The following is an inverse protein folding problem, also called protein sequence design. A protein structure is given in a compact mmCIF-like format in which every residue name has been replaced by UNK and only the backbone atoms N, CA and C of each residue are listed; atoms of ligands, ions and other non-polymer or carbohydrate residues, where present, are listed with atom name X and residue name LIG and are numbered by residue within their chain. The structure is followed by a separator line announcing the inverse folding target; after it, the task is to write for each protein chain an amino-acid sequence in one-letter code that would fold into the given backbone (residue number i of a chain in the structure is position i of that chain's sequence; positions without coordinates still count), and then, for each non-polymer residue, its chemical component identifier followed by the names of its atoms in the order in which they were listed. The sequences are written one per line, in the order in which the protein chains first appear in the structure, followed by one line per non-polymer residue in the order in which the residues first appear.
data_IF_713441354714
#
_entry.id   IF_713441354714
#
_cell.length_a   1.000
_cell.length_b   1.000
_cell.length_c   1.000
_cell.angle_alpha   90.00
_cell.angle_beta   90.00
_cell.angle_gamma   90.00
#
_symmetry.space_group_name_H-M   'P 1'
#
loop_
_entity.id
_entity.type
_entity.pdbx_description
1 polymer ?
#
# COMPACT_ATOMS: atom_id res chain seq x y z
N UNK A 1 23.20 -8.35 -12.44
CA UNK A 1 22.60 -6.87 -11.62
C UNK A 1 21.88 -7.78 -10.68
N UNK A 2 22.27 -7.19 -8.94
CA UNK A 2 22.01 -8.07 -8.10
C UNK A 2 20.74 -7.29 -7.17
N UNK A 3 19.37 -7.01 -8.24
CA UNK A 3 18.21 -6.49 -7.65
C UNK A 3 17.73 -7.39 -6.60
N UNK A 4 17.52 -6.83 -5.12
CA UNK A 4 16.89 -7.18 -4.15
C UNK A 4 15.64 -7.18 -4.00
N UNK A 5 14.72 -8.04 -3.82
CA UNK A 5 13.41 -7.43 -3.06
C UNK A 5 13.05 -7.80 -1.56
N UNK A 6 12.31 -7.22 -1.19
CA UNK A 6 12.16 -7.54 0.22
C UNK A 6 10.34 -6.81 0.74
N UNK A 7 9.84 -7.64 1.51
CA UNK A 7 8.25 -7.49 2.24
C UNK A 7 8.78 -5.96 2.59
N UNK A 8 7.64 -4.77 2.66
CA UNK A 8 7.62 -3.56 3.34
C UNK A 8 6.94 -3.97 4.61
N UNK A 9 7.07 -2.93 5.71
CA UNK A 9 6.43 -3.06 6.38
C UNK A 9 4.96 -2.08 6.14
N UNK A 10 4.63 -1.84 5.37
CA UNK A 10 3.22 -0.98 5.12
C UNK A 10 2.04 -1.92 4.16
N UNK A 11 1.23 -1.98 4.54
CA UNK A 11 -0.23 -2.61 4.13
C UNK A 11 -1.34 -1.13 4.31
N UNK A 12 -1.88 -1.01 2.82
CA UNK A 12 -3.09 -0.42 2.78
C UNK A 12 -3.90 -0.93 2.26
N UNK A 13 -5.01 -0.93 2.89
CA UNK A 13 -6.71 -1.75 2.56
C UNK A 13 -7.12 -0.29 2.35
N UNK A 14 -7.93 -0.66 1.05
CA UNK A 14 -8.81 0.19 0.44
C UNK A 14 -10.09 -0.52 0.71
N UNK A 15 -10.66 0.53 1.41
CA UNK A 15 -11.88 0.48 1.78
C UNK A 15 -13.33 1.25 1.23
N UNK A 16 -14.37 0.98 0.77
CA UNK A 16 -15.49 1.74 0.28
C UNK A 16 -15.99 2.42 1.15
N UNK A 17 -16.35 3.67 0.60
CA UNK A 17 -16.55 4.56 2.45
C UNK A 17 -17.37 4.39 2.45
N UNK A 18 -18.89 3.84 1.99
CA UNK A 18 -19.91 3.50 2.65
C UNK A 18 -19.74 2.37 3.94
N UNK A 19 -18.47 2.16 4.06
CA UNK A 19 -18.30 1.05 4.86
C UNK A 19 -16.83 1.70 6.07
N UNK A 20 -16.40 3.06 5.66
CA UNK A 20 -15.38 3.17 6.12
C UNK A 20 -15.25 3.75 7.69
N UNK A 21 -16.48 4.03 7.81
CA UNK A 21 -16.75 4.69 9.53
C UNK A 21 -17.05 3.29 10.64
N UNK A 22 -17.59 2.31 9.88
CA UNK A 22 -17.62 0.71 10.72
C UNK A 22 -16.40 -0.37 10.48
N UNK A 23 -15.58 0.12 9.90
CA UNK A 23 -14.42 -0.61 9.59
C UNK A 23 -13.42 0.12 10.26
N UNK A 24 -13.20 1.58 10.86
CA UNK A 24 -12.85 1.84 11.41
C UNK A 24 -12.83 1.61 13.01
N UNK A 25 -14.00 1.78 13.42
CA UNK A 25 -14.35 1.58 14.38
C UNK A 25 -14.61 0.04 15.01
N UNK A 26 -14.14 -0.89 14.10
CA UNK A 26 -13.45 -2.25 14.47
C UNK A 26 -12.36 -2.50 14.35
N UNK A 27 -11.30 -1.86 14.27
CA UNK A 27 -10.12 -2.00 14.15
C UNK A 27 -9.73 -1.07 15.41
N UNK A 28 -10.21 0.04 16.12
CA UNK A 28 -10.03 0.76 17.17
C UNK A 28 -10.65 0.43 18.78
N UNK A 29 -12.22 0.35 18.34
CA UNK A 29 -13.29 0.21 19.41
C UNK A 29 -12.86 -1.09 19.78
N UNK A 30 -13.16 -2.17 18.37
CA UNK A 30 -13.39 -3.58 18.56
C UNK A 30 -12.16 -4.16 19.01
N UNK A 31 -11.89 -4.10 18.33
CA UNK A 31 -9.99 -4.75 18.48
C UNK A 31 -9.00 -4.09 19.36
N UNK A 32 -9.16 -2.89 20.08
CA UNK A 32 -8.34 -1.86 20.54
C UNK A 32 -7.23 -1.78 19.75
N UNK A 33 -7.16 -1.92 18.69
CA UNK A 33 -5.97 -1.55 18.43
C UNK A 33 -5.73 0.30 18.59
N UNK A 34 -3.86 0.60 17.97
CA UNK A 34 -3.88 1.69 18.59
C UNK A 34 -4.05 2.76 16.53
N UNK A 35 -4.71 3.54 16.55
CA UNK A 35 -5.63 3.74 15.54
C UNK A 35 -5.47 5.02 15.27
N UNK A 36 -5.12 5.67 14.42
CA UNK A 36 -4.72 7.32 14.38
C UNK A 36 -5.31 7.47 13.35
N UNK A 37 -5.82 8.33 12.81
CA UNK A 37 -6.54 9.29 11.27
C UNK A 37 -5.18 10.03 11.24
N UNK A 38 -4.76 10.32 9.74
CA UNK A 38 -3.70 10.65 9.16
C UNK A 38 -4.10 11.67 8.69
N UNK A 39 -3.59 13.11 8.09
CA UNK A 39 -3.56 13.87 6.97
C UNK A 39 -3.07 13.05 5.34
N UNK A 40 -4.15 13.48 4.50
CA UNK A 40 -3.83 12.45 3.27
C UNK A 40 -3.20 14.02 2.35
N UNK A 41 -2.32 12.84 1.30
CA UNK A 41 -1.11 13.31 0.48
C UNK A 41 -1.97 13.33 -0.89
N UNK A 42 -2.66 11.82 -1.09
CA UNK A 42 -3.19 11.28 -2.05
C UNK A 42 -4.61 11.38 -2.36
N UNK A 43 -5.26 12.33 -3.63
CA UNK A 43 -6.14 13.12 -3.72
C UNK A 43 -7.61 11.89 -4.09
N UNK A 44 -6.61 10.50 -4.84
CA UNK A 44 -7.88 9.20 -4.86
C UNK A 44 -8.08 8.70 -3.57
N UNK A 45 -7.90 8.92 -2.14
CA UNK A 45 -8.13 8.88 -1.21
C UNK A 45 -8.84 10.08 -0.37
N UNK A 46 -10.14 9.82 0.27
CA UNK A 46 -10.17 10.94 0.77
C UNK A 46 -9.89 10.77 2.16
N UNK A 47 -10.14 9.69 2.92
CA UNK A 47 -9.38 9.55 4.35
C UNK A 47 -8.53 8.66 4.98
N UNK A 48 -7.99 8.51 5.91
CA UNK A 48 -6.95 7.72 5.97
C UNK A 48 -6.75 7.71 7.65
N UNK A 49 -6.47 5.93 8.20
CA UNK A 49 -6.65 5.85 9.60
C UNK A 49 -4.98 5.12 9.38
N UNK A 50 -4.20 5.04 10.20
CA UNK A 50 -2.86 4.34 10.64
C UNK A 50 -3.29 3.44 11.22
N UNK A 51 -3.16 2.16 11.60
CA UNK A 51 -3.17 1.14 12.66
C UNK A 51 -2.13 0.11 12.82
N UNK A 52 -1.53 0.75 14.27
CA UNK A 52 -0.34 -0.23 14.49
C UNK A 52 -0.85 -1.92 14.80
N UNK A 53 -0.15 -2.97 13.91
CA UNK A 53 -0.63 -3.80 13.19
C UNK A 53 0.49 -4.99 13.66
N UNK A 54 0.91 -4.99 15.10
CA UNK A 54 2.40 -5.92 14.82
C UNK A 54 3.81 -5.40 14.24
N UNK A 55 4.17 -6.11 13.92
CA UNK A 55 5.86 -5.23 13.02
C UNK A 55 4.75 -4.74 12.16
N UNK A 56 3.93 -4.48 11.52
CA UNK A 56 3.32 -3.84 10.66
C UNK A 56 2.75 -2.74 10.51
N UNK A 57 2.64 -1.62 9.73
CA UNK A 57 1.51 -0.74 9.61
C UNK A 57 0.29 -0.98 8.72
N UNK A 58 -0.95 -0.98 9.22
CA UNK A 58 -1.75 -1.16 8.30
C UNK A 58 -2.55 -0.09 7.91
N UNK A 59 -2.53 0.91 6.47
CA UNK A 59 -3.75 2.21 6.61
C UNK A 59 -4.67 1.67 6.21
N UNK A 60 -5.61 1.94 6.54
CA UNK A 60 -6.98 2.31 6.22
C UNK A 60 -7.27 3.14 5.37
N UNK A 61 -7.76 2.86 3.76
CA UNK A 61 -7.81 4.64 2.84
C UNK A 61 -9.27 4.13 2.60
N UNK A 62 -9.88 5.57 2.92
CA UNK A 62 -11.40 5.70 2.54
C UNK A 62 -11.33 6.17 0.99
N UNK A 63 -11.85 5.28 -0.12
CA UNK A 63 -12.06 5.15 -1.42
C UNK A 63 -13.44 5.40 -1.71
N UNK A 64 -13.88 6.51 -2.81
CA UNK A 64 -15.13 6.76 -2.99
C UNK A 64 -15.69 5.34 -4.65
N UNK A 65 -14.94 5.20 -5.26
CA UNK A 65 -15.03 4.63 -6.33
C UNK A 65 -15.11 2.60 -6.22
N UNK A 66 -14.91 2.23 -4.73
CA UNK A 66 -14.93 1.07 -4.50
C UNK A 66 -16.05 0.38 -4.18
N UNK A 67 -16.19 -1.00 -4.07
CA UNK A 67 -18.11 -1.22 -3.79
C UNK A 67 -17.12 -2.61 -2.43
N UNK A 68 -15.50 -2.89 -2.71
CA UNK A 68 -15.37 -4.01 -1.80
C UNK A 68 -13.49 -3.91 -1.47
N UNK A 69 -13.33 -4.12 -0.26
CA UNK A 69 -11.93 -3.90 0.30
C UNK A 69 -11.08 -4.19 -0.91
N UNK A 70 -9.83 -3.54 -0.91
CA UNK A 70 -8.58 -4.88 -1.43
C UNK A 70 -7.43 -4.36 -0.55
N UNK A 71 -7.02 -5.18 -0.52
CA UNK A 71 -5.67 -5.25 0.16
C UNK A 71 -4.28 -5.13 -0.62
N UNK A 72 -3.39 -3.90 -0.28
CA UNK A 72 -2.41 -4.00 -1.34
C UNK A 72 -0.96 -3.44 -0.50
N UNK A 73 -0.01 -4.59 -0.55
CA UNK A 73 1.07 -4.84 0.24
C UNK A 73 2.15 -4.47 -0.71
N UNK A 74 2.90 -3.41 0.42
CA UNK A 74 4.50 -3.13 0.44
C UNK A 74 5.54 -3.65 0.09
N UNK A 75 6.10 -4.09 -1.52
CA UNK A 75 7.65 -4.34 -1.78
C UNK A 75 8.76 -3.14 -2.13
N UNK A 76 9.74 -3.34 -1.61
CA UNK A 76 10.48 -2.64 -1.67
C UNK A 76 11.66 -3.39 -2.51
N UNK A 77 12.91 -2.60 -3.24
CA UNK A 77 13.59 -2.98 -4.04
C UNK A 77 14.92 -2.20 -3.65
N UNK A 78 15.83 -2.59 -3.97
CA UNK A 78 17.08 -2.41 -3.60
C UNK A 78 17.66 -1.24 -4.49
N UNK A 79 16.85 -1.48 -6.07
CA UNK A 79 17.04 -0.58 -7.10
C UNK A 79 15.69 -0.18 -7.98
N UNK A 80 15.29 0.62 -7.43
CA UNK A 80 13.89 0.68 -7.97
C UNK A 80 13.73 0.61 -9.42
N UNK A 81 14.40 1.53 -9.89
CA UNK A 81 14.56 1.66 -11.32
C UNK A 81 14.85 0.23 -12.29
N UNK A 82 15.95 -0.55 -11.46
CA UNK A 82 16.43 -1.41 -12.11
C UNK A 82 15.29 -2.57 -11.97
N UNK A 83 14.83 -2.62 -10.64
CA UNK A 83 13.46 -3.45 -10.17
C UNK A 83 12.06 -3.28 -11.43
N UNK A 84 12.17 -2.30 -12.02
CA UNK A 84 10.84 -1.48 -12.73
C UNK A 84 11.25 -2.57 -14.29
N UNK A 85 12.37 -2.18 -14.45
CA UNK A 85 12.98 -2.75 -16.31
C UNK A 85 12.94 -4.11 -15.78
N UNK A 86 13.55 -4.71 -14.75
CA UNK A 86 13.38 -6.33 -14.36
C UNK A 86 12.28 -6.61 -14.64
N UNK A 87 11.22 -5.98 -13.92
CA UNK A 87 9.78 -6.64 -14.03
C UNK A 87 9.26 -6.46 -15.55
N UNK A 88 9.77 -5.35 -16.37
CA UNK A 88 8.90 -5.42 -17.13
C UNK A 88 9.33 -6.87 -18.21
N UNK A 89 10.56 -6.85 -18.14
CA UNK A 89 11.14 -7.96 -18.76
C UNK A 89 10.56 -9.26 -18.53
N UNK A 90 9.99 -9.38 -17.43
CA UNK A 90 9.22 -10.23 -16.91
C UNK A 90 7.69 -10.78 -17.43
N UNK A 91 7.20 -9.70 -17.82
CA UNK A 91 5.81 -9.34 -18.45
C UNK A 91 5.05 -8.47 -17.28
N UNK A 92 5.99 -7.92 -16.25
CA UNK A 92 4.82 -7.52 -15.28
C UNK A 92 5.40 -5.96 -15.54
N UNK A 93 4.17 -4.91 -16.05
CA UNK A 93 3.66 -3.62 -16.24
C UNK A 93 3.63 -3.04 -14.83
N UNK A 94 3.76 -1.53 -14.73
CA UNK A 94 3.33 -0.56 -13.87
C UNK A 94 1.64 -0.62 -14.47
N UNK A 95 0.86 -0.50 -12.86
CA UNK A 95 -0.15 -0.02 -13.47
C UNK A 95 -0.43 1.37 -12.77
N UNK A 96 0.09 2.32 -12.80
CA UNK A 96 -0.38 4.39 -11.96
C UNK A 96 -1.29 4.51 -12.60
N UNK A 97 -2.66 3.93 -13.03
CA UNK A 97 -3.53 4.75 -13.51
C UNK A 97 -4.31 4.40 -12.36
N UNK A 98 -4.01 3.33 -11.31
CA UNK A 98 -4.75 3.03 -10.13
C UNK A 98 -5.30 4.03 -9.27
N UNK A 99 -4.18 4.81 -9.00
CA UNK A 99 -3.95 5.85 -7.93
C UNK A 99 -2.95 7.15 -8.37
N UNK A 100 -2.80 8.16 -7.54
CA UNK A 100 -2.03 8.70 -7.89
C UNK A 100 -0.27 8.56 -7.30
N UNK A 101 0.76 8.24 -8.01
CA UNK A 101 1.92 7.79 -7.36
C UNK A 101 3.14 8.66 -6.90
N UNK A 102 3.22 8.34 -5.54
CA UNK A 102 4.17 9.27 -5.16
C UNK A 102 5.55 9.01 -5.32
N UNK A 103 6.58 9.45 -5.51
CA UNK A 103 7.71 10.00 -6.10
C UNK A 103 8.44 8.28 -6.05
N UNK A 104 9.37 7.87 -6.39
CA UNK A 104 10.01 6.29 -6.48
C UNK A 104 9.15 5.65 -6.22
N UNK A 105 7.80 5.67 -6.56
CA UNK A 105 6.56 4.65 -6.33
C UNK A 105 6.24 4.13 -7.59
N UNK A 106 5.61 2.74 -7.65
CA UNK A 106 4.73 2.44 -9.11
C UNK A 106 4.11 1.32 -8.05
N UNK A 107 2.83 1.20 -9.16
CA UNK A 107 1.86 0.12 -8.82
C UNK A 107 1.79 -1.18 -9.38
N UNK A 108 1.86 -2.30 -9.40
CA UNK A 108 2.20 -3.53 -10.00
C UNK A 108 0.77 -4.63 -9.19
N UNK A 109 1.23 -5.25 -10.05
CA UNK A 109 -0.04 -6.49 -9.62
C UNK A 109 1.12 -7.92 -9.76
N UNK A 110 0.52 -8.79 -8.95
CA UNK A 110 0.73 -10.14 -9.16
C UNK A 110 0.20 -10.82 -10.06
N UNK A 111 0.23 -11.81 -10.14
CA UNK A 111 -0.35 -12.75 -11.21
C UNK A 111 -2.11 -12.58 -11.03
N UNK A 112 -2.21 -12.89 -9.61
CA UNK A 112 -3.48 -13.47 -9.15
C UNK A 112 -4.40 -12.19 -8.98
N UNK A 113 -3.71 -10.67 -9.31
CA UNK A 113 -4.11 -9.42 -9.27
C UNK A 113 -4.38 -8.53 -7.79
N UNK A 114 -3.24 -9.45 -6.89
CA UNK A 114 -3.07 -8.20 -5.60
C UNK A 114 -2.02 -7.68 -6.28
N UNK A 115 -2.75 -5.87 -5.66
CA UNK A 115 -1.62 -5.29 -5.82
C UNK A 115 -0.56 -4.97 -5.05
N UNK A 116 0.48 -4.42 -5.92
CA UNK A 116 2.12 -4.22 -4.50
C UNK A 116 2.10 -2.82 -5.03
N UNK A 117 2.70 -2.32 -3.70
CA UNK A 117 3.17 -1.17 -3.90
C UNK A 117 4.57 -1.16 -3.56
N UNK A 118 5.67 -1.19 -4.92
CA UNK A 118 6.77 -0.90 -4.81
C UNK A 118 7.00 0.33 -4.69
N UNK A 119 8.09 0.23 -4.21
CA UNK A 119 9.11 1.28 -3.40
C UNK A 119 10.57 0.92 -3.45
N UNK A 120 11.56 2.37 -3.82
CA UNK A 120 12.45 2.18 -3.25
C UNK A 120 12.89 1.69 -2.03
N UNK A 121 14.00 0.63 -1.67
CA UNK A 121 13.76 0.15 -0.14
C UNK A 121 14.96 1.50 0.59
N UNK A 122 13.92 1.56 1.73
CA UNK A 122 14.53 2.75 2.54
C UNK A 122 15.76 2.26 3.88
N UNK A 123 16.69 2.53 3.62
CA UNK A 123 17.56 2.04 4.51
C UNK A 123 17.55 2.47 6.07
N UNK A 124 16.36 3.56 6.23
CA UNK A 124 16.03 3.98 7.80
C UNK A 124 15.31 2.48 8.28
N UNK A 125 14.59 2.06 7.31
CA UNK A 125 13.78 0.78 7.96
C UNK A 125 14.29 -0.88 7.60
N UNK A 126 15.62 -0.47 7.46
CA UNK A 126 16.52 -1.77 6.81
C UNK A 126 17.07 -2.32 7.94
N UNK A 127 16.67 -2.99 9.04
CA UNK A 127 17.79 -3.57 10.80
C UNK A 127 18.09 -4.90 10.17
#
# INVERSE_FOLDING_TARGET
MNIQFQGGINIAIKIPKAKYEATVAFYRDTLKLDVQEREIKNPTVSRTHEVKFGPNTVWLDCVDNYTHSETWLEIQASDFEGATRYLASKGINTCDELEEIPADTHWIMDPAGTVMILRQQDTKYTL
#
